data_IF_568319235536
#
_entry.id   IF_568319235536
#
_cell.length_a   1.000
_cell.length_b   1.000
_cell.length_c   1.000
_cell.angle_alpha   90.00
_cell.angle_beta   90.00
_cell.angle_gamma   90.00
#
_symmetry.space_group_name_H-M   'P 1'
#
loop_
_entity.id
_entity.type
_entity.pdbx_description
1 polymer ?
#
# COMPACT_ATOMS: atom_id res chain seq x y z
N UNK A 1 7.55 -15.94 -14.42
CA UNK A 1 8.56 -14.80 -13.11
C UNK A 1 9.27 -14.45 -13.96
N UNK A 2 9.21 -12.62 -13.77
CA UNK A 2 10.65 -11.91 -14.62
C UNK A 2 11.95 -12.71 -13.49
N UNK A 3 12.50 -12.68 -14.23
CA UNK A 3 14.13 -13.15 -13.74
C UNK A 3 15.41 -11.43 -13.09
N UNK A 4 14.18 -10.00 -13.47
CA UNK A 4 14.65 -9.13 -13.00
C UNK A 4 15.10 -9.23 -11.71
N UNK A 5 16.04 -8.43 -10.92
CA UNK A 5 16.12 -8.08 -9.97
C UNK A 5 15.08 -6.67 -9.75
N UNK A 6 14.09 -6.79 -8.44
CA UNK A 6 13.66 -5.43 -8.30
C UNK A 6 14.37 -4.60 -8.19
N UNK A 7 14.09 -2.85 -8.45
CA UNK A 7 14.79 -1.61 -8.23
C UNK A 7 14.45 -1.72 -6.80
N UNK A 8 15.61 -1.49 -6.26
CA UNK A 8 16.31 -0.78 -4.84
C UNK A 8 15.42 -0.22 -4.03
N UNK A 9 14.88 -0.40 -2.93
CA UNK A 9 14.59 0.55 -2.14
C UNK A 9 15.34 1.78 -1.59
N UNK A 10 14.68 2.97 -2.04
CA UNK A 10 15.58 4.26 -2.48
C UNK A 10 14.80 5.58 -1.56
N UNK A 11 13.90 5.24 -0.93
CA UNK A 11 13.08 6.66 -0.41
C UNK A 11 13.87 6.91 0.58
N UNK A 12 13.94 8.07 1.04
CA UNK A 12 14.41 9.01 2.54
C UNK A 12 12.84 8.21 3.53
N UNK A 13 13.96 8.76 4.91
CA UNK A 13 12.82 8.28 6.08
C UNK A 13 11.55 9.07 6.26
N UNK A 14 11.71 10.17 5.20
CA UNK A 14 10.88 11.17 5.16
C UNK A 14 9.59 11.06 4.60
N UNK A 15 10.11 11.04 3.22
CA UNK A 15 8.85 10.11 2.53
C UNK A 15 8.14 8.86 2.60
N UNK A 16 9.11 8.04 3.03
CA UNK A 16 8.39 6.42 3.85
C UNK A 16 7.24 7.47 4.89
N UNK A 17 7.78 8.04 6.01
CA UNK A 17 7.11 8.60 6.56
C UNK A 17 5.73 9.01 6.32
N UNK A 18 6.04 10.05 4.97
CA UNK A 18 4.92 10.70 4.50
C UNK A 18 3.69 9.59 3.71
N UNK A 19 4.51 8.45 3.10
CA UNK A 19 3.48 7.96 1.79
C UNK A 19 2.76 6.99 3.61
N UNK A 20 3.53 6.37 4.51
CA UNK A 20 3.32 5.49 5.50
C UNK A 20 1.72 6.22 6.15
N UNK A 21 1.61 7.64 6.42
CA UNK A 21 0.46 8.23 6.80
C UNK A 21 -0.09 8.36 5.48
N UNK A 22 -0.02 8.45 4.44
CA UNK A 22 -1.36 9.15 3.32
C UNK A 22 -2.22 7.47 3.64
N UNK A 23 -1.20 6.21 3.77
CA UNK A 23 -1.50 4.87 3.13
C UNK A 23 -2.75 4.43 4.46
N UNK A 24 -2.19 4.88 5.52
CA UNK A 24 -3.46 5.00 7.02
C UNK A 24 -4.28 5.57 6.74
N UNK A 25 -4.26 7.26 6.20
CA UNK A 25 -5.61 7.79 6.08
C UNK A 25 -6.66 7.30 4.76
N UNK A 26 -6.09 6.55 3.69
CA UNK A 26 -6.79 6.09 2.56
C UNK A 26 -7.81 4.85 3.38
N UNK A 27 -6.76 4.12 4.12
CA UNK A 27 -7.08 3.01 4.53
C UNK A 27 -8.54 3.31 5.27
N UNK A 28 -8.16 4.03 6.28
CA UNK A 28 -9.19 4.78 7.46
C UNK A 28 -10.30 5.20 6.86
N UNK A 29 -10.33 5.82 5.38
CA UNK A 29 -11.46 6.48 4.90
C UNK A 29 -12.36 5.08 3.95
N UNK A 30 -11.25 4.05 3.58
CA UNK A 30 -11.51 2.95 2.64
C UNK A 30 -12.95 1.92 4.02
N UNK A 31 -12.16 1.71 4.95
CA UNK A 31 -12.92 1.21 5.98
C UNK A 31 -14.14 1.49 6.14
N UNK A 32 -14.33 2.83 6.11
CA UNK A 32 -15.45 3.87 6.83
C UNK A 32 -16.60 3.02 5.77
N UNK A 33 -16.43 3.45 4.06
CA UNK A 33 -16.84 3.18 3.39
C UNK A 33 -17.41 1.73 2.87
N UNK A 34 -16.84 1.01 3.19
CA UNK A 34 -17.06 -0.38 3.30
C UNK A 34 -17.57 -1.16 4.65
N UNK A 35 -17.19 -0.52 5.88
CA UNK A 35 -18.41 -0.99 6.85
C UNK A 35 -19.49 -0.76 7.24
N UNK A 36 -20.35 -0.37 6.75
CA UNK A 36 -21.38 -0.03 6.24
C UNK A 36 -22.63 -0.78 6.11
N UNK A 37 -22.34 -2.20 6.39
CA UNK A 37 -23.41 -3.83 6.44
C UNK A 37 -22.75 -3.89 7.45
N UNK A 38 -23.76 -5.39 7.85
CA UNK A 38 -23.60 -6.03 8.81
C UNK A 38 -23.08 -7.42 8.30
N UNK A 39 -21.86 -7.60 9.18
CA UNK A 39 -21.13 -9.28 8.84
C UNK A 39 -19.33 -8.51 9.12
N UNK A 40 -18.55 -9.51 8.28
CA UNK A 40 -17.24 -9.29 8.70
C UNK A 40 -17.22 -8.74 7.48
N UNK A 41 -15.65 -7.56 7.42
CA UNK A 41 -15.05 -6.61 6.43
C UNK A 41 -13.67 -7.20 6.35
N UNK A 42 -13.19 -7.64 5.86
CA UNK A 42 -11.52 -7.81 5.66
C UNK A 42 -11.19 -7.41 4.14
N UNK A 43 -10.11 -6.57 4.17
CA UNK A 43 -9.67 -6.00 3.51
C UNK A 43 -7.78 -5.37 3.30
N UNK A 44 -7.36 -5.67 2.25
CA UNK A 44 -5.97 -4.93 2.02
C UNK A 44 -5.51 -3.64 1.69
N UNK A 45 -5.88 -2.55 2.32
CA UNK A 45 -5.95 -1.73 2.01
C UNK A 45 -4.91 -0.92 0.93
N UNK A 46 -3.48 -1.46 1.41
CA UNK A 46 -2.35 -0.72 0.80
C UNK A 46 -2.40 -1.84 -0.47
N UNK A 47 -3.15 -3.33 -0.74
CA UNK A 47 -2.85 -3.71 -2.07
C UNK A 47 -3.61 -3.34 -3.21
N UNK A 48 -4.84 -1.76 -2.61
CA UNK A 48 -5.56 -1.78 -3.61
C UNK A 48 -5.18 -0.48 -3.73
N UNK A 49 -4.72 -0.01 -2.52
CA UNK A 49 -3.76 1.75 -2.92
C UNK A 49 -2.12 1.80 -3.88
N UNK A 50 -1.65 0.24 -4.19
CA UNK A 50 -0.64 0.26 -4.68
C UNK A 50 -1.09 0.26 -6.07
N UNK A 51 -2.41 -0.74 -6.22
CA UNK A 51 -2.90 -1.08 -7.63
C UNK A 51 -3.28 0.56 -8.48
N UNK A 52 -4.11 1.05 -7.81
CA UNK A 52 -4.32 2.18 -7.98
C UNK A 52 -3.27 3.43 -8.13
N UNK A 53 -2.08 3.66 -7.10
CA UNK A 53 -1.05 4.13 -7.82
C UNK A 53 -0.45 4.32 -8.97
N UNK A 54 -0.36 2.36 -8.96
CA UNK A 54 0.37 2.52 -10.56
C UNK A 54 -0.58 2.62 -11.94
N UNK A 55 -2.24 2.67 -11.81
CA UNK A 55 -2.98 3.15 -12.36
C UNK A 55 -2.69 4.83 -12.66
N UNK A 56 -2.74 5.81 -11.48
CA UNK A 56 -2.63 7.03 -11.33
C UNK A 56 -1.70 7.07 -12.18
N UNK A 57 -0.41 6.60 -12.46
CA UNK A 57 1.09 7.07 -13.38
C UNK A 57 0.43 6.95 -14.43
N UNK A 58 -0.60 6.20 -15.15
CA UNK A 58 -0.75 6.59 -16.38
C UNK A 58 -2.08 7.61 -16.80
N UNK A 59 -2.70 8.10 -15.80
CA UNK A 59 -3.57 9.20 -15.55
C UNK A 59 -3.37 10.31 -15.85
N UNK A 60 -4.24 11.48 -16.81
CA UNK A 60 -3.77 12.63 -16.75
C UNK A 60 -5.04 13.47 -16.54
N UNK A 61 -4.69 14.71 -16.48
CA UNK A 61 -6.28 15.82 -15.93
C UNK A 61 -6.67 15.11 -15.04
N UNK A 62 -8.16 15.37 -15.01
CA UNK A 62 -8.68 15.21 -13.70
C UNK A 62 -9.18 14.51 -13.13
N UNK A 63 -9.36 13.07 -14.09
CA UNK A 63 -8.53 11.53 -13.51
C UNK A 63 -7.40 11.64 -12.97
N UNK A 64 -6.18 12.06 -13.21
CA UNK A 64 -5.03 12.16 -12.12
C UNK A 64 -5.37 12.96 -11.13
N UNK A 65 -6.16 13.75 -10.94
CA UNK A 65 -6.11 14.85 -10.18
C UNK A 65 -6.98 14.25 -8.95
N UNK A 66 -8.27 13.50 -9.60
CA UNK A 66 -9.45 12.75 -8.39
C UNK A 66 -8.59 11.40 -8.05
N UNK A 67 -7.59 10.99 -8.30
CA UNK A 67 -7.10 9.64 -7.46
C UNK A 67 -6.43 9.91 -7.05
N UNK A 68 -5.26 11.02 -7.34
CA UNK A 68 -4.26 11.35 -6.27
C UNK A 68 -4.85 12.00 -4.91
N UNK A 69 -5.94 12.64 -5.07
CA UNK A 69 -6.77 13.00 -3.72
C UNK A 69 -7.43 12.06 -3.23
N UNK A 70 -8.16 11.33 -3.54
CA UNK A 70 -8.70 9.77 -3.29
C UNK A 70 -7.22 8.78 -2.35
N UNK A 71 -6.13 8.67 -3.10
CA UNK A 71 -5.22 7.84 -2.81
C UNK A 71 -4.38 9.04 -1.57
N UNK A 72 -4.95 9.91 -0.86
CA UNK A 72 -4.23 10.71 0.04
C UNK A 72 -2.49 11.06 -0.61
N UNK A 73 -2.17 10.93 -1.45
CA UNK A 73 -1.22 11.57 -2.35
C UNK A 73 -1.03 12.84 -2.73
N UNK A 74 -1.84 13.61 -3.26
CA UNK A 74 -1.86 14.92 -3.62
C UNK A 74 -1.17 15.81 -2.70
N UNK A 75 0.00 16.28 -4.19
CA UNK A 75 1.24 17.08 -3.77
C UNK A 75 2.37 15.93 -3.39
N UNK A 76 2.39 14.87 -3.76
CA UNK A 76 3.57 14.02 -3.55
C UNK A 76 4.09 14.16 -5.58
N UNK A 77 5.52 14.79 -5.10
CA UNK A 77 6.07 13.97 -6.76
C UNK A 77 6.13 12.99 -7.51
N UNK A 78 5.11 12.96 -8.35
CA UNK A 78 5.13 11.46 -8.57
C UNK A 78 6.38 10.62 -8.63
N UNK A 79 7.78 11.16 -9.01
CA UNK A 79 9.06 9.85 -8.67
C UNK A 79 8.81 9.32 -7.44
N UNK A 80 9.14 10.57 -6.42
CA UNK A 80 9.50 10.56 -5.35
C UNK A 80 7.97 9.19 -4.28
N UNK A 81 6.59 9.60 -5.39
CA UNK A 81 5.60 8.53 -4.69
C UNK A 81 5.81 7.39 -4.82
N UNK A 82 6.32 6.89 -6.22
CA UNK A 82 6.47 5.41 -6.79
C UNK A 82 7.79 5.08 -5.81
N UNK A 83 8.70 5.29 -5.63
CA UNK A 83 10.57 5.22 -4.73
C UNK A 83 9.59 4.79 -3.39
N UNK A 84 8.87 5.71 -2.75
CA UNK A 84 8.12 5.56 -1.39
C UNK A 84 7.41 4.45 -1.38
N UNK A 85 6.54 4.05 -2.34
CA UNK A 85 5.39 3.17 -2.34
C UNK A 85 6.37 1.72 -2.30
N UNK A 86 7.24 1.58 -3.11
CA UNK A 86 8.34 0.84 -3.65
C UNK A 86 8.92 0.48 -1.64
N UNK A 87 9.90 1.57 -1.63
CA UNK A 87 10.16 1.55 -0.21
C UNK A 87 9.15 0.65 1.08
N UNK A 88 8.05 1.10 0.64
CA UNK A 88 7.22 0.80 1.80
C UNK A 88 6.85 -0.99 1.28
N UNK A 89 6.74 -1.07 0.44
CA UNK A 89 6.30 -2.66 0.29
C UNK A 89 7.35 -3.17 0.45
N UNK A 90 8.64 -2.88 0.18
CA UNK A 90 10.03 -3.73 0.55
C UNK A 90 10.32 -3.89 2.24
N UNK A 91 9.67 -3.24 2.67
CA UNK A 91 9.73 -2.42 4.35
C UNK A 91 8.79 -3.96 4.93
N UNK A 92 7.94 -3.68 4.25
CA UNK A 92 6.77 -4.94 4.90
C UNK A 92 7.01 -6.38 4.45
N UNK A 93 7.35 -6.47 3.55
CA UNK A 93 8.17 -7.58 2.82
C UNK A 93 8.63 -8.45 3.42
N UNK A 94 10.21 -7.30 4.02
CA UNK A 94 11.04 -7.84 5.22
C UNK A 94 10.48 -8.32 6.55
N UNK A 95 9.74 -7.79 6.98
CA UNK A 95 8.72 -7.86 8.02
C UNK A 95 7.65 -9.62 8.38
N UNK A 96 7.58 -9.75 7.06
CA UNK A 96 6.73 -11.40 6.69
C UNK A 96 7.48 -12.04 7.40
N UNK A 97 6.34 -13.06 8.28
CA UNK A 97 7.02 -14.13 9.01
C UNK A 97 6.31 -15.29 8.49
N UNK A 98 7.01 -16.42 7.84
CA UNK A 98 6.50 -17.60 7.34
C UNK A 98 6.39 -18.44 9.19
N UNK A 99 5.00 -18.28 9.27
CA UNK A 99 4.16 -19.54 10.11
C UNK A 99 4.73 -20.66 9.72
N UNK A 100 5.20 -21.93 10.63
CA UNK A 100 4.66 -23.44 9.94
C UNK A 100 3.47 -23.75 9.74
N UNK A 101 3.31 -24.73 8.56
CA UNK A 101 2.05 -25.29 8.73
C UNK A 101 1.14 -25.55 9.40
N UNK A 102 0.06 -25.25 9.26
CA UNK A 102 -0.75 -25.85 10.39
C UNK A 102 -1.02 -26.67 11.12
N UNK A 103 -0.63 -28.21 9.84
CA UNK A 103 -0.72 -29.43 10.62
C UNK A 103 0.99 -29.62 11.45
N UNK A 104 2.05 -28.50 11.42
CA UNK A 104 3.47 -28.44 12.36
C UNK A 104 2.96 -27.55 13.77
N UNK A 105 1.78 -26.64 14.04
CA UNK A 105 2.01 -25.87 14.60
C UNK A 105 1.56 -26.60 15.96
N UNK A 106 2.44 -26.23 17.32
CA UNK A 106 1.85 -27.15 18.55
C UNK A 106 0.58 -26.65 18.94
N UNK A 107 -0.20 -27.13 19.66
CA UNK A 107 -1.47 -27.45 19.69
C UNK A 107 -1.53 -26.18 20.87
N UNK A 108 -1.90 -24.55 20.76
CA UNK A 108 -2.25 -24.01 22.00
C UNK A 108 -3.37 -23.92 22.78
N UNK A 109 -2.75 -24.29 23.82
CA UNK A 109 -3.03 -24.93 25.65
C UNK A 109 -4.06 -24.05 25.86
#
# INVERSE_FOLDING_TARGET
>A
MSELAREAASASAEDLAAISAAEQAFAARLYQALAAGDGNVVVSPLSIHLALAMALGGAEGDTAVEMAAALEVAGFDPAALHAALNSLDAALESRNRTDPPIADREPKV
#
